data_IF_802462215456
#
_entry.id   IF_802462215456
#
_cell.length_a   1.000
_cell.length_b   1.000
_cell.length_c   1.000
_cell.angle_alpha   90.00
_cell.angle_beta   90.00
_cell.angle_gamma   90.00
#
_symmetry.space_group_name_H-M   'P 1'
#
loop_
_entity.id
_entity.type
_entity.pdbx_description
1 polymer ?
#
# COMPACT_ATOMS: atom_id res chain seq x y z
N UNK A 1 17.08 -8.99 -4.03
CA UNK A 1 16.23 -9.16 -5.60
C UNK A 1 15.02 -9.72 -6.04
N UNK A 2 14.75 -10.80 -4.58
CA UNK A 2 13.09 -11.49 -4.89
C UNK A 2 12.61 -10.32 -4.07
N UNK A 3 12.68 -9.35 -3.44
CA UNK A 3 12.30 -8.79 -2.16
C UNK A 3 12.08 -7.66 -3.43
N UNK A 4 12.23 -7.16 -4.07
CA UNK A 4 12.04 -6.44 -5.09
C UNK A 4 10.96 -6.66 -6.20
N UNK A 5 11.05 -7.68 -6.38
CA UNK A 5 9.67 -8.24 -7.39
C UNK A 5 8.56 -8.74 -6.33
N UNK A 6 8.51 -9.03 -5.27
CA UNK A 6 7.50 -9.20 -4.38
C UNK A 6 6.40 -7.96 -3.98
N UNK A 7 7.33 -6.70 -3.88
CA UNK A 7 7.35 -5.50 -3.38
C UNK A 7 6.32 -4.62 -5.14
N UNK A 8 7.40 -5.22 -6.08
CA UNK A 8 6.62 -4.71 -7.16
C UNK A 8 4.98 -5.22 -7.49
N UNK A 9 5.10 -6.86 -7.38
CA UNK A 9 3.67 -7.63 -7.44
C UNK A 9 2.65 -6.91 -7.02
N UNK A 10 3.33 -6.78 -5.62
CA UNK A 10 1.86 -6.13 -4.37
C UNK A 10 1.23 -4.40 -4.56
N UNK A 11 2.42 -3.64 -4.97
CA UNK A 11 2.05 -2.50 -5.28
C UNK A 11 1.33 -2.72 -6.64
N UNK A 12 1.70 -3.07 -7.61
CA UNK A 12 0.58 -3.45 -8.62
C UNK A 12 -0.92 -4.04 -8.52
N UNK A 13 -0.87 -5.23 -7.62
CA UNK A 13 -1.96 -5.06 -6.85
C UNK A 13 -2.73 -3.95 -6.47
N UNK A 14 -2.38 -3.08 -5.29
CA UNK A 14 -2.94 -2.10 -4.35
C UNK A 14 -3.19 -1.19 -5.95
N UNK A 15 -3.16 -0.83 -6.68
CA UNK A 15 -3.08 0.24 -7.62
C UNK A 15 -4.25 -0.20 -8.40
N UNK A 16 -4.47 -1.58 -8.74
CA UNK A 16 -5.51 -2.48 -9.12
C UNK A 16 -6.92 -2.34 -8.57
N UNK A 17 -7.00 -2.96 -7.48
CA UNK A 17 -7.49 -2.96 -6.26
C UNK A 17 -8.21 -1.88 -6.09
N UNK A 18 -7.94 -0.33 -5.86
CA UNK A 18 -7.82 0.88 -5.59
C UNK A 18 -8.59 1.62 -6.77
N UNK A 19 -8.58 1.18 -8.07
CA UNK A 19 -9.51 1.43 -9.06
C UNK A 19 -10.39 0.86 -9.63
N UNK A 20 -10.83 -0.91 -9.03
CA UNK A 20 -11.61 -1.55 -8.80
C UNK A 20 -12.48 -1.13 -7.59
N UNK A 21 -12.53 -0.72 -6.56
CA UNK A 21 -13.03 -0.03 -5.70
C UNK A 21 -13.47 0.97 -6.03
N UNK A 22 -12.82 2.06 -6.54
CA UNK A 22 -13.24 3.38 -6.81
C UNK A 22 -14.67 3.16 -8.02
N UNK A 23 -14.55 2.04 -9.31
CA UNK A 23 -14.67 2.11 -10.32
C UNK A 23 -16.42 1.61 -9.73
N UNK A 24 -16.43 0.54 -8.15
CA UNK A 24 -17.59 -0.14 -7.82
C UNK A 24 -17.92 0.86 -6.51
N UNK A 25 -17.93 1.63 -6.39
CA UNK A 25 -18.01 2.34 -5.33
C UNK A 25 -17.92 1.23 -4.23
N UNK A 26 -17.00 0.24 -3.61
CA UNK A 26 -16.61 -0.91 -2.72
C UNK A 26 -15.44 -0.13 -1.68
N UNK A 27 -16.26 0.16 -0.65
CA UNK A 27 -15.68 0.50 0.79
C UNK A 27 -14.71 -1.21 1.32
N UNK A 28 -15.03 -2.21 1.28
CA UNK A 28 -14.63 -3.04 1.56
C UNK A 28 -13.33 -3.71 1.10
N UNK A 29 -12.87 -3.50 -0.17
CA UNK A 29 -12.02 -4.00 -1.31
C UNK A 29 -11.41 -2.54 -0.67
N UNK A 30 -11.64 -1.53 -1.01
CA UNK A 30 -11.20 -0.34 -0.25
C UNK A 30 -10.43 -0.23 1.02
N UNK A 31 -10.81 -1.10 2.08
CA UNK A 31 -9.75 -1.56 3.00
C UNK A 31 -8.90 -2.37 2.95
N UNK A 32 -8.77 -3.69 2.46
CA UNK A 32 -7.88 -4.17 2.03
C UNK A 32 -6.88 -3.58 1.55
N UNK A 33 -7.09 -2.61 0.38
CA UNK A 33 -5.44 -1.80 0.05
C UNK A 33 -4.97 -0.95 1.30
N UNK A 34 -6.07 -0.28 2.04
CA UNK A 34 -5.32 -0.03 3.49
C UNK A 34 -4.35 -0.94 4.24
N UNK A 35 -4.60 -2.36 4.43
CA UNK A 35 -3.92 -3.48 4.88
C UNK A 35 -2.93 -3.62 4.32
N UNK A 36 -2.45 -3.93 3.02
CA UNK A 36 -1.61 -3.91 1.86
C UNK A 36 -0.65 -3.00 1.92
N UNK A 37 -0.79 -1.77 2.33
CA UNK A 37 -0.52 -0.83 2.54
C UNK A 37 1.15 -1.11 3.83
N UNK A 38 0.25 -1.26 4.74
CA UNK A 38 0.84 -1.65 6.21
C UNK A 38 2.25 -3.01 5.66
N UNK A 39 1.44 -4.03 4.47
CA UNK A 39 2.93 -4.49 4.33
C UNK A 39 3.60 -4.26 3.39
N UNK A 40 3.39 -3.56 2.27
CA UNK A 40 4.36 -2.62 1.24
C UNK A 40 5.55 -1.81 2.03
N UNK A 41 5.01 -1.29 3.30
CA UNK A 41 5.71 -0.26 4.31
C UNK A 41 6.73 -0.92 4.69
N UNK A 42 6.56 -2.25 5.31
CA UNK A 42 7.16 -3.21 6.22
C UNK A 42 8.05 -3.48 5.25
N UNK A 43 7.93 -4.41 3.92
CA UNK A 43 8.68 -4.55 3.09
C UNK A 43 9.68 -3.68 2.58
N UNK A 44 9.23 -2.82 2.66
CA UNK A 44 9.88 -1.74 1.50
C UNK A 44 11.00 -1.34 2.44
N UNK A 45 10.96 -1.29 3.76
CA UNK A 45 11.85 -1.13 5.08
C UNK A 45 12.81 -2.11 4.88
N UNK A 46 12.72 -3.26 4.75
CA UNK A 46 13.18 -4.59 4.73
C UNK A 46 14.45 -4.79 3.51
N UNK A 47 13.58 -4.02 2.27
CA UNK A 47 14.60 -4.03 1.01
C UNK A 47 15.54 -3.05 1.39
N UNK A 48 15.12 -1.63 1.80
CA UNK A 48 15.85 -0.39 1.86
C UNK A 48 17.16 -0.83 2.43
N UNK A 49 17.35 -1.28 3.78
CA UNK A 49 18.16 -1.92 4.59
C UNK A 49 19.17 -3.63 4.28
N UNK A 50 18.76 -4.26 3.36
CA UNK A 50 19.06 -5.15 2.40
C UNK A 50 20.49 -4.26 0.98
N UNK A 51 19.67 -3.31 0.34
CA UNK A 51 20.41 -2.78 -0.13
C UNK A 51 21.71 -2.09 0.09
N UNK A 52 21.15 -1.24 1.29
CA UNK A 52 22.00 -0.48 2.33
C UNK A 52 23.27 -1.79 2.68
N UNK A 53 23.08 -2.85 3.28
CA UNK A 53 23.89 -3.48 3.82
C UNK A 53 24.92 -4.20 2.51
N UNK A 54 24.20 -4.21 1.36
CA UNK A 54 24.60 -4.81 -0.04
C UNK A 54 26.17 -3.83 -0.62
N UNK A 55 26.14 -2.67 -0.49
CA UNK A 55 26.46 -1.35 -0.99
C UNK A 55 27.67 -1.33 0.22
N UNK A 56 27.91 -1.43 1.59
CA UNK A 56 28.65 -2.27 2.23
C UNK A 56 29.60 -2.93 2.43
N UNK A 57 29.06 -4.21 1.81
CA UNK A 57 30.00 -5.07 1.37
C UNK A 57 30.80 -5.09 0.31
N UNK A 58 30.50 -4.29 -0.62
CA UNK A 58 30.97 -3.54 -1.87
C UNK A 58 30.57 -2.41 -1.98
N UNK A 59 31.65 -1.67 -1.83
CA UNK A 59 31.47 -0.18 -2.13
C UNK A 59 31.56 -0.05 -3.96
N UNK A 60 31.98 -0.89 -4.91
CA UNK A 60 32.18 -0.65 -5.82
C UNK A 60 30.40 -1.01 -6.62
N UNK A 61 29.36 -1.24 -5.95
CA UNK A 61 28.19 -1.75 -6.75
C UNK A 61 27.51 -0.65 -6.41
N UNK A 62 27.32 0.65 -5.55
CA UNK A 62 26.48 1.81 -4.98
C UNK A 62 26.31 2.36 -6.23
N UNK A 63 26.85 3.04 -6.97
CA UNK A 63 26.29 3.51 -8.24
C UNK A 63 24.91 2.42 -8.76
N UNK A 64 25.51 1.26 -9.23
CA UNK A 64 23.94 0.34 -9.41
C UNK A 64 23.08 0.37 -8.37
N UNK A 65 23.16 0.14 -6.97
CA UNK A 65 22.00 -0.35 -6.24
C UNK A 65 21.43 0.82 -5.85
N UNK A 66 22.68 2.20 -6.11
CA UNK A 66 21.25 3.71 -6.34
C UNK A 66 20.41 3.95 -7.51
N UNK A 67 20.08 3.17 -8.48
CA UNK A 67 19.42 2.82 -9.55
C UNK A 67 18.18 2.03 -9.15
N UNK A 68 18.38 0.65 -8.08
CA UNK A 68 17.55 -0.03 -7.22
C UNK A 68 16.48 0.75 -6.22
N UNK A 69 17.45 1.80 -5.90
CA UNK A 69 16.95 2.69 -4.56
C UNK A 69 15.67 3.40 -4.99
N UNK A 70 16.18 3.89 -6.28
CA UNK A 70 14.96 4.84 -6.70
C UNK A 70 13.89 4.06 -7.35
N UNK A 71 14.18 3.10 -8.09
CA UNK A 71 13.03 2.60 -8.35
C UNK A 71 11.95 1.79 -7.59
N UNK A 72 12.57 1.42 -5.84
CA UNK A 72 11.80 0.84 -4.87
C UNK A 72 11.31 2.17 -4.45
N UNK A 73 11.69 3.50 -4.31
CA UNK A 73 11.15 4.80 -3.80
C UNK A 73 10.28 5.13 -4.88
N UNK A 74 10.12 4.81 -6.18
CA UNK A 74 8.88 4.92 -6.90
C UNK A 74 8.10 4.23 -6.41
N UNK A 75 8.24 2.79 -6.25
CA UNK A 75 6.98 1.65 -5.88
C UNK A 75 6.22 2.62 -4.73
N UNK A 76 6.86 2.71 -3.74
CA UNK A 76 6.76 3.44 -2.09
C UNK A 76 5.60 3.75 -2.76
N UNK A 77 6.05 5.36 -3.45
CA UNK A 77 5.28 6.47 -4.10
C UNK A 77 3.95 5.98 -4.81
N UNK A 78 4.21 5.25 -5.58
CA UNK A 78 2.73 4.38 -6.21
C UNK A 78 1.71 3.81 -5.15
N UNK A 79 2.61 2.95 -4.33
CA UNK A 79 1.58 2.43 -3.02
C UNK A 79 0.89 3.59 -2.30
N UNK A 80 1.19 4.50 -1.57
CA UNK A 80 0.63 5.28 -0.89
C UNK A 80 -0.24 6.19 -2.05
N UNK A 81 0.10 6.25 -3.49
CA UNK A 81 -1.14 7.10 -4.50
C UNK A 81 -2.30 5.85 -3.93
N UNK A 82 -2.02 4.44 -4.19
CA UNK A 82 -3.34 3.62 -4.49
C UNK A 82 -3.98 3.78 -3.11
N UNK A 83 -3.14 3.83 -1.81
CA UNK A 83 -4.15 3.91 -0.64
C UNK A 83 -4.62 5.18 -0.48
N UNK A 84 -4.46 6.64 -0.90
CA UNK A 84 -4.75 7.26 -1.02
C UNK A 84 -6.56 7.47 -1.63
N UNK A 85 -5.90 6.61 -3.04
CA UNK A 85 -7.55 6.96 -3.76
C UNK A 85 -8.03 5.68 -3.03
N UNK A 86 -8.14 4.74 -2.17
CA UNK A 86 -8.65 3.62 -1.68
C UNK A 86 -9.64 4.29 -0.46
N UNK A 87 -8.55 5.44 0.44
CA UNK A 87 -9.01 5.82 1.43
C UNK A 87 -10.26 6.72 1.20
N UNK A 88 -10.43 7.80 0.17
CA UNK A 88 -10.95 8.42 -0.78
C UNK A 88 -12.60 7.53 -0.80
N UNK A 89 -12.45 6.51 -1.49
CA UNK A 89 -13.89 5.83 -1.91
C UNK A 89 -14.27 5.02 -0.49
N UNK A 90 -13.56 5.30 0.43
CA UNK A 90 -14.16 4.62 2.09
C UNK A 90 -15.07 5.98 2.45
N UNK A 91 -14.21 7.01 2.15
CA UNK A 91 -15.22 8.50 2.96
C UNK A 91 -16.37 8.49 1.76
N UNK A 92 -15.91 8.46 0.36
CA UNK A 92 -17.29 8.90 -0.32
C UNK A 92 -18.15 7.55 -0.33
N UNK A 93 -18.37 6.12 0.20
CA UNK A 93 -19.26 5.22 0.50
C UNK A 93 -19.96 5.61 1.91
N UNK A 94 -18.76 5.94 3.08
CA UNK A 94 -19.46 5.63 4.10
C UNK A 94 -19.34 7.35 4.85
N UNK A 95 -19.25 8.23 4.17
CA UNK A 95 -18.53 9.39 4.87
C UNK A 95 -17.63 9.02 6.27
N UNK A 96 -16.78 8.33 6.42
CA UNK A 96 -15.86 8.48 7.47
C UNK A 96 -14.67 8.15 7.14
N UNK A 97 -13.70 9.42 7.81
CA UNK A 97 -12.33 9.53 7.61
C UNK A 97 -11.61 8.65 8.34
N UNK A 98 -11.05 7.65 7.50
CA UNK A 98 -10.22 6.40 7.74
C UNK A 98 -8.69 6.78 7.84
N UNK A 99 -8.26 7.95 7.59
CA UNK A 99 -7.00 8.59 7.68
C UNK A 99 -6.19 8.48 9.05
N UNK A 100 -7.08 8.41 10.48
CA UNK A 100 -6.81 9.09 11.48
C UNK A 100 -6.61 7.93 12.20
N UNK A 101 -7.93 6.64 12.06
CA UNK A 101 -8.96 6.21 12.86
C UNK A 101 -8.01 4.47 12.78
N UNK A 102 -7.86 3.37 13.50
CA UNK A 102 -7.81 2.22 13.38
C UNK A 102 -7.92 1.20 12.26
N UNK A 103 -7.58 0.83 11.65
CA UNK A 103 -8.12 -0.10 10.28
C UNK A 103 -9.39 -1.16 11.00
N UNK A 104 -8.93 -1.66 12.12
CA UNK A 104 -9.87 -2.52 13.19
C UNK A 104 -11.19 -2.05 13.81
N UNK A 105 -11.00 -0.74 13.81
CA UNK A 105 -12.24 0.10 14.01
C UNK A 105 -13.36 0.48 13.09
N UNK A 106 -12.37 0.99 11.78
CA UNK A 106 -13.20 1.13 10.51
C UNK A 106 -13.92 0.02 9.97
N UNK A 107 -13.34 -1.41 10.22
CA UNK A 107 -13.56 -2.27 9.86
C UNK A 107 -15.04 -3.31 10.87
N UNK A 108 -14.70 -2.74 11.79
CA UNK A 108 -16.34 -2.99 12.95
C UNK A 108 -17.50 -2.24 12.18
N UNK A 109 -17.23 -0.79 12.13
CA UNK A 109 -17.90 0.30 11.60
C UNK A 109 -19.07 0.06 10.03
N UNK A 110 -17.88 -0.67 9.30
CA UNK A 110 -18.35 -0.85 8.09
C UNK A 110 -19.21 -2.31 8.16
N UNK A 111 -19.18 -3.03 9.16
CA UNK A 111 -19.39 -4.68 9.21
C UNK A 111 -21.39 -4.08 9.75
N UNK A 112 -21.19 -3.00 10.84
CA UNK A 112 -22.48 -2.15 11.51
C UNK A 112 -23.04 -1.77 10.38
N UNK A 113 -22.44 -1.10 9.46
CA UNK A 113 -23.66 -0.32 8.73
C UNK A 113 -24.18 -1.05 7.66
N UNK A 114 -23.41 -2.04 7.08
CA UNK A 114 -24.51 -3.35 5.96
C UNK A 114 -26.04 -3.86 6.68
N UNK A 115 -25.91 -3.41 8.06
CA UNK A 115 -27.12 -4.16 8.41
C UNK A 115 -28.23 -2.81 8.73
N UNK A 116 -28.09 -2.29 8.52
CA UNK A 116 -28.96 -1.14 8.56
C UNK A 116 -30.11 -0.96 7.11
N UNK A 117 -29.73 -1.24 5.99
CA UNK A 117 -29.51 -1.03 4.43
C UNK A 117 -30.65 -2.52 4.26
N UNK A 118 -30.67 -3.44 5.06
CA UNK A 118 -31.50 -4.45 4.62
C UNK A 118 -32.96 -4.09 5.38
#
# INVERSE_FOLDING_TARGET
MVEFRHLGDRVSRMVNTALDCFARYDANSALEVAHDDVIVDSEYGSAMRSLITYMMEDPRVISRVLNLLWALRALERIGDHAKNVAEHVVYLVKGMDIRHEDLADVADQLAGSDKHKS
#
